data_IF_586234802200
#
_entry.id   IF_586234802200
#
_cell.length_a   1.000
_cell.length_b   1.000
_cell.length_c   1.000
_cell.angle_alpha   90.00
_cell.angle_beta   90.00
_cell.angle_gamma   90.00
#
_symmetry.space_group_name_H-M   'P 1'
#
loop_
_entity.id
_entity.type
_entity.pdbx_description
1 polymer ?
#
# COMPACT_ATOMS: atom_id res chain seq x y z
N UNK A 1 -9.92 12.27 3.70
CA UNK A 1 -8.69 10.98 4.01
C UNK A 1 -8.56 10.09 3.03
N UNK A 2 -7.62 9.84 2.06
CA UNK A 2 -7.71 8.41 1.00
C UNK A 2 -6.65 7.71 1.63
N UNK A 3 -6.78 6.32 2.16
CA UNK A 3 -5.45 4.94 1.92
C UNK A 3 -5.40 4.22 1.34
N UNK A 4 -4.36 4.35 0.02
CA UNK A 4 -4.06 3.36 -1.00
C UNK A 4 -2.87 2.62 0.13
N UNK A 5 -3.23 1.20 -0.15
CA UNK A 5 -3.07 0.47 0.36
C UNK A 5 -2.45 -0.76 -0.95
N UNK A 6 -0.90 -0.91 -0.95
CA UNK A 6 -0.25 -1.86 -1.69
C UNK A 6 -0.13 -3.16 -1.34
N UNK A 7 -0.81 -4.41 -1.65
CA UNK A 7 -0.16 -5.32 -1.15
C UNK A 7 0.28 -6.37 -2.52
N UNK A 8 0.59 -7.62 -2.11
CA UNK A 8 1.34 -8.55 -3.25
C UNK A 8 2.35 -9.25 -2.36
N UNK A 9 3.20 -10.12 -3.14
CA UNK A 9 4.52 -10.98 -3.03
C UNK A 9 5.92 -9.60 -2.97
N UNK A 10 5.31 -8.68 -3.98
CA UNK A 10 7.03 -7.98 -4.61
C UNK A 10 7.30 -6.84 -3.82
N UNK A 11 8.24 -7.03 -2.98
CA UNK A 11 8.61 -6.00 -2.48
C UNK A 11 8.90 -4.77 -2.96
N UNK A 12 9.93 -4.52 -3.84
CA UNK A 12 10.63 -4.01 -4.73
C UNK A 12 9.72 -3.15 -5.45
N UNK A 13 8.94 -3.24 -6.44
CA UNK A 13 7.90 -3.47 -7.04
C UNK A 13 6.66 -2.29 -6.46
N UNK A 14 6.67 -2.62 -5.07
CA UNK A 14 5.59 -1.99 -4.10
C UNK A 14 6.57 -0.31 -3.55
N UNK A 15 7.62 -0.63 -3.35
CA UNK A 15 8.39 0.56 -2.49
C UNK A 15 8.22 1.43 -3.83
N UNK A 16 9.04 0.88 -5.26
CA UNK A 16 8.94 2.02 -6.13
C UNK A 16 7.39 2.45 -6.49
N UNK A 17 6.37 1.88 -6.11
CA UNK A 17 5.19 2.07 -6.86
C UNK A 17 4.64 3.13 -5.52
N UNK A 18 4.60 3.38 -4.73
CA UNK A 18 4.54 3.73 -3.42
C UNK A 18 5.04 5.20 -3.43
N UNK A 19 5.99 5.30 -4.42
CA UNK A 19 7.08 6.36 -4.39
C UNK A 19 6.21 7.20 -5.46
N UNK A 20 6.13 6.67 -6.60
CA UNK A 20 5.65 7.06 -7.82
C UNK A 20 4.07 7.43 -7.57
N UNK A 21 3.36 6.94 -6.71
CA UNK A 21 2.10 7.75 -6.59
C UNK A 21 2.16 8.63 -5.36
N UNK A 22 2.72 8.68 -4.88
CA UNK A 22 3.45 9.94 -3.55
C UNK A 22 3.43 10.85 -4.47
N UNK A 23 4.40 10.46 -5.44
CA UNK A 23 4.75 12.17 -6.48
C UNK A 23 3.37 12.57 -7.06
N UNK A 24 3.06 11.58 -7.60
CA UNK A 24 2.29 11.91 -8.59
C UNK A 24 0.79 12.81 -7.92
N UNK A 25 0.58 12.34 -6.58
CA UNK A 25 -0.38 12.28 -5.64
C UNK A 25 -0.08 14.29 -5.33
N UNK A 26 1.09 14.68 -4.99
CA UNK A 26 1.96 15.64 -4.53
C UNK A 26 1.26 17.03 -5.70
N UNK A 27 1.45 16.32 -6.61
CA UNK A 27 1.63 17.76 -8.20
C UNK A 27 0.15 18.19 -7.77
N UNK A 28 -0.97 17.21 -6.81
CA UNK A 28 -2.17 18.47 -6.62
C UNK A 28 -2.71 19.14 -5.68
N UNK A 29 -1.11 19.54 -4.57
CA UNK A 29 -1.39 20.34 -3.48
C UNK A 29 -1.78 19.59 -2.33
N UNK A 30 -1.74 18.25 -2.31
CA UNK A 30 -2.21 17.69 -1.82
C UNK A 30 -1.06 17.24 -0.50
N UNK A 31 -1.18 17.08 0.63
CA UNK A 31 -0.51 16.24 1.71
C UNK A 31 -0.37 14.52 1.66
N UNK A 32 0.95 14.24 1.74
CA UNK A 32 0.65 12.72 1.76
C UNK A 32 1.87 12.16 2.33
N UNK A 33 1.75 11.02 2.51
CA UNK A 33 2.65 10.41 3.30
C UNK A 33 2.60 8.46 3.29
N UNK A 34 3.80 8.06 3.11
CA UNK A 34 4.01 6.88 2.97
C UNK A 34 4.46 5.89 4.15
N UNK A 35 3.48 4.49 4.52
CA UNK A 35 3.69 4.06 5.82
C UNK A 35 4.23 2.36 4.96
N UNK A 36 5.53 2.79 5.34
CA UNK A 36 6.72 1.28 5.07
C UNK A 36 6.46 0.60 6.01
N UNK A 37 5.45 -0.57 5.50
CA UNK A 37 5.42 -2.05 6.50
C UNK A 37 6.15 -3.20 5.57
N UNK A 38 7.59 -2.56 4.52
CA UNK A 38 8.00 -3.86 3.85
C UNK A 38 8.88 -4.57 5.03
N UNK A 39 9.04 -5.98 4.53
CA UNK A 39 9.63 -6.88 5.20
C UNK A 39 11.31 -7.11 5.23
N UNK A 40 11.63 -7.14 3.72
CA UNK A 40 12.55 -7.27 3.03
C UNK A 40 13.29 -6.00 2.24
N UNK A 41 12.38 -4.97 1.94
CA UNK A 41 12.74 -4.06 1.54
C UNK A 41 12.46 -2.65 2.47
N UNK A 42 13.06 -1.51 2.54
CA UNK A 42 13.05 -0.34 3.00
C UNK A 42 13.02 0.47 1.81
N UNK A 43 11.71 1.65 2.14
CA UNK A 43 11.17 2.63 1.06
C UNK A 43 12.53 3.81 1.05
N UNK A 44 14.03 4.04 0.59
CA UNK A 44 14.61 5.26 1.13
C UNK A 44 15.21 6.31 -0.01
N UNK A 45 14.05 6.34 -1.07
CA UNK A 45 14.00 7.23 -1.97
C UNK A 45 13.49 8.30 -1.01
N UNK A 46 14.00 9.20 -1.03
CA UNK A 46 12.98 10.74 -0.88
C UNK A 46 12.52 11.32 -1.68
N UNK A 47 11.08 11.76 -1.37
CA UNK A 47 10.33 12.48 -1.94
C UNK A 47 10.13 13.82 -1.63
N UNK A 48 9.65 14.63 -2.16
CA UNK A 48 10.02 16.58 -1.99
C UNK A 48 8.61 16.97 -1.14
N UNK A 49 7.49 16.12 -0.81
CA UNK A 49 6.20 16.46 -0.17
C UNK A 49 5.71 15.17 0.55
N UNK A 50 6.52 14.72 1.55
CA UNK A 50 5.57 13.61 2.40
C UNK A 50 6.57 12.92 3.31
N UNK A 51 6.37 12.23 4.54
CA UNK A 51 6.68 11.26 5.55
C UNK A 51 6.71 10.43 4.78
N UNK A 52 7.80 9.66 5.37
CA UNK A 52 8.07 8.36 5.89
C UNK A 52 8.17 7.67 6.69
N UNK A 53 7.32 6.96 7.16
CA UNK A 53 7.10 6.01 8.70
C UNK A 53 6.96 4.75 8.33
N UNK A 54 7.94 4.45 9.20
CA UNK A 54 8.38 3.10 8.83
C UNK A 54 7.48 2.10 10.21
N UNK A 55 7.15 0.81 9.72
CA UNK A 55 6.67 0.34 10.76
C UNK A 55 6.84 -0.91 10.62
N UNK A 56 7.82 -1.70 11.28
CA UNK A 56 8.30 -2.77 11.44
C UNK A 56 7.46 -4.03 12.37
N UNK A 57 7.11 -5.12 11.67
CA UNK A 57 6.37 -6.36 12.62
C UNK A 57 5.32 -5.71 12.62
N UNK A 58 4.08 -5.83 13.50
CA UNK A 58 2.74 -6.28 13.46
C UNK A 58 2.18 -4.75 13.11
N UNK A 59 1.69 -4.85 12.17
CA UNK A 59 1.03 -3.47 10.98
C UNK A 59 -0.27 -3.29 12.26
N UNK A 60 -1.44 -4.13 12.62
CA UNK A 60 -2.35 -4.37 13.12
C UNK A 60 -2.74 -3.28 14.28
N UNK A 61 -1.48 -3.41 15.16
CA UNK A 61 -1.60 -2.69 16.14
C UNK A 61 -1.25 -0.79 16.26
N UNK A 62 -0.67 -0.97 15.13
CA UNK A 62 0.01 0.89 14.74
C UNK A 62 -0.52 1.43 13.25
N UNK A 63 -1.31 0.83 12.97
CA UNK A 63 -1.66 1.68 11.59
C UNK A 63 -2.85 2.94 12.02
N UNK A 64 -4.00 2.26 12.66
CA UNK A 64 -4.64 3.72 13.10
C UNK A 64 -4.02 4.80 13.46
N UNK A 65 -2.80 4.56 15.04
CA UNK A 65 -2.16 5.52 15.44
C UNK A 65 -1.21 6.30 14.28
N UNK A 66 -0.71 5.59 13.50
CA UNK A 66 0.10 6.17 12.48
C UNK A 66 -0.50 7.04 11.46
N UNK A 67 -1.26 6.34 10.81
CA UNK A 67 -2.63 7.44 10.08
C UNK A 67 -2.61 8.70 10.84
N UNK A 68 -3.41 8.62 11.71
CA UNK A 68 -3.87 10.06 12.68
C UNK A 68 -2.52 10.56 12.81
N UNK A 69 -1.40 10.49 13.24
CA UNK A 69 -0.14 10.82 13.53
C UNK A 69 0.16 11.74 12.22
N UNK A 70 -0.16 11.06 10.79
CA UNK A 70 0.90 11.59 9.68
C UNK A 70 0.35 12.99 9.30
N UNK A 71 -1.07 13.75 9.84
CA UNK A 71 -1.95 14.66 9.56
C UNK A 71 -2.44 14.65 7.98
N UNK A 72 -2.03 13.48 7.10
CA UNK A 72 -1.73 13.46 5.65
C UNK A 72 -2.94 13.43 5.20
N UNK A 73 -3.56 14.01 4.09
CA UNK A 73 -5.06 14.17 3.00
C UNK A 73 -5.11 12.54 2.66
N UNK A 74 -3.69 12.36 1.57
CA UNK A 74 -3.43 11.06 1.35
C UNK A 74 -2.58 10.24 1.58
N UNK A 75 -2.67 8.69 2.38
CA UNK A 75 -1.43 7.64 2.78
C UNK A 75 -1.23 6.66 2.30
N UNK A 76 0.31 6.35 1.53
CA UNK A 76 0.56 5.22 0.60
C UNK A 76 0.93 4.06 1.69
N UNK A 77 -0.22 3.02 2.25
CA UNK A 77 0.48 1.93 2.86
C UNK A 77 1.18 1.13 1.74
N UNK A 78 2.77 0.59 2.02
CA UNK A 78 3.51 -0.69 1.69
C UNK A 78 3.01 -1.43 2.49
N UNK A 79 2.19 -2.52 2.08
CA UNK A 79 1.82 -3.78 2.90
C UNK A 79 3.59 -4.72 3.25
N UNK A 80 3.69 -5.53 4.20
CA UNK A 80 4.62 -6.48 3.92
C UNK A 80 4.52 -7.70 3.14
N UNK A 81 4.93 -7.82 2.29
CA UNK A 81 5.07 -9.21 1.28
C UNK A 81 5.05 -10.54 2.17
N UNK A 82 5.05 -10.70 3.26
CA UNK A 82 4.55 -11.65 4.45
C UNK A 82 3.29 -11.85 5.02
N UNK A 83 2.65 -10.21 4.90
CA UNK A 83 1.27 -10.20 5.39
C UNK A 83 0.38 -11.06 4.49
N UNK A 84 -0.67 -11.95 5.08
CA UNK A 84 -1.39 -12.17 4.43
C UNK A 84 -2.69 -11.56 3.96
N UNK A 85 -3.22 -12.02 3.40
CA UNK A 85 -4.51 -11.33 2.54
C UNK A 85 -5.74 -11.09 4.27
N UNK A 86 -6.14 -12.17 4.44
CA UNK A 86 -7.04 -12.15 5.37
C UNK A 86 -6.53 -11.38 6.59
N UNK A 87 -5.35 -11.46 7.04
CA UNK A 87 -4.68 -10.51 8.38
C UNK A 87 -4.38 -9.09 7.96
N UNK A 88 -4.39 -8.93 6.42
CA UNK A 88 -4.52 -6.94 6.33
C UNK A 88 -6.00 -7.01 6.18
N UNK A 89 -6.28 -7.87 5.89
CA UNK A 89 -8.59 -7.04 5.70
C UNK A 89 -8.74 -7.25 7.13
N UNK A 90 -8.37 -8.01 8.18
CA UNK A 90 -8.46 -7.74 9.64
C UNK A 90 -8.51 -6.62 10.02
N UNK A 91 -7.06 -6.41 9.45
CA UNK A 91 -6.24 -4.53 10.05
C UNK A 91 -6.86 -3.59 9.43
N UNK A 92 -7.22 -3.89 8.38
CA UNK A 92 -8.15 -2.62 7.58
C UNK A 92 -9.56 -2.46 8.36
N UNK A 93 -9.97 -3.10 8.47
CA UNK A 93 -11.73 -3.08 8.80
C UNK A 93 -11.61 -2.82 10.41
N UNK A 94 -10.45 -3.04 11.04
CA UNK A 94 -10.33 -2.29 12.53
C UNK A 94 -10.35 -0.59 12.40
N UNK A 95 -9.25 -0.21 11.12
CA UNK A 95 -8.98 0.79 11.38
C UNK A 95 -10.12 1.49 10.26
N UNK A 96 -10.93 0.84 9.55
CA UNK A 96 -12.77 1.85 9.08
C UNK A 96 -13.37 1.50 10.16
N UNK A 97 -13.83 0.85 11.63
CA UNK A 97 -14.16 0.89 12.78
C UNK A 97 -13.71 2.02 13.71
N UNK A 98 -12.11 2.66 13.47
CA UNK A 98 -12.11 3.59 14.05
C UNK A 98 -11.97 4.89 13.10
N UNK A 99 -12.05 4.55 11.98
CA UNK A 99 -12.11 5.98 11.58
C UNK A 99 -13.28 5.58 9.89
N UNK A 100 -14.36 5.63 10.15
CA UNK A 100 -15.47 5.44 9.27
C UNK A 100 -15.48 6.20 7.89
N UNK A 101 -15.11 7.25 8.23
CA UNK A 101 -14.50 8.28 6.78
C UNK A 101 -13.42 7.81 6.12
N UNK A 102 -12.68 7.54 5.97
CA UNK A 102 -10.61 6.59 5.32
C UNK A 102 -11.90 5.90 4.49
N UNK A 103 -11.05 6.68 3.00
CA UNK A 103 -11.71 5.92 2.04
C UNK A 103 -10.25 5.01 1.45
N UNK A 104 -10.65 4.06 1.90
CA UNK A 104 -9.59 2.67 1.89
C UNK A 104 -9.76 2.35 0.00
N UNK A 105 -8.61 1.82 -0.39
CA UNK A 105 -8.38 1.31 -1.72
C UNK A 105 -7.36 0.40 -1.80
N UNK A 106 -7.45 -0.79 -1.97
CA UNK A 106 -6.75 -1.93 -1.98
C UNK A 106 -6.12 -2.21 -3.30
N UNK A 107 -4.79 -2.37 -3.76
CA UNK A 107 -3.86 -2.47 -5.03
C UNK A 107 -3.12 -3.62 -4.35
N UNK A 108 -3.62 -4.40 -5.37
CA UNK A 108 -2.77 -6.09 -5.28
C UNK A 108 -2.00 -5.79 -6.47
N UNK A 109 -0.46 -5.84 -5.90
CA UNK A 109 0.59 -5.92 -7.40
C UNK A 109 1.41 -7.57 -7.76
N UNK A 110 0.77 -7.80 -8.56
CA UNK A 110 1.01 -9.65 -9.04
C UNK A 110 2.06 -9.71 -10.05
N UNK A 111 3.41 -10.46 -9.77
CA UNK A 111 4.12 -11.03 -10.84
C UNK A 111 3.77 -12.25 -10.87
N UNK A 112 3.39 -12.30 -12.09
CA UNK A 112 2.92 -13.92 -12.67
C UNK A 112 3.85 -14.88 -12.15
N UNK A 113 5.28 -14.72 -12.13
CA UNK A 113 6.66 -15.00 -12.57
C UNK A 113 6.63 -16.10 -10.62
N UNK A 114 6.81 -15.20 -9.89
CA UNK A 114 6.36 -15.10 -8.27
C UNK A 114 4.54 -15.74 -8.22
N UNK A 115 3.85 -15.22 -8.89
CA UNK A 115 2.19 -16.34 -8.50
C UNK A 115 1.88 -17.32 -8.76
N UNK A 116 3.12 -17.81 -9.59
CA UNK A 116 2.67 -19.55 -9.71
C UNK A 116 3.16 -20.55 -9.44
N UNK A 117 4.05 -19.72 -8.45
CA UNK A 117 3.91 -20.42 -7.30
C UNK A 117 3.40 -20.70 -6.10
N UNK A 118 2.33 -19.66 -6.19
CA UNK A 118 1.22 -19.27 -5.00
C UNK A 118 -0.07 -19.30 -5.49
N UNK A 119 -0.80 -20.17 -6.08
CA UNK A 119 -1.82 -19.62 -6.99
C UNK A 119 -3.17 -19.04 -5.80
N UNK A 120 -3.40 -19.67 -5.01
CA UNK A 120 -4.21 -19.47 -3.62
C UNK A 120 -4.18 -18.14 -3.06
N UNK A 121 -2.48 -17.64 -3.30
CA UNK A 121 -2.68 -16.38 -2.83
C UNK A 121 -2.83 -15.59 -3.97
N UNK A 122 -2.67 -15.80 -4.55
CA UNK A 122 -3.19 -14.71 -6.23
C UNK A 122 -4.77 -14.67 -6.38
N UNK A 123 -5.01 -15.66 -6.03
CA UNK A 123 -7.07 -15.67 -5.87
C UNK A 123 -7.29 -14.75 -4.92
N UNK A 124 -6.67 -14.76 -4.19
CA UNK A 124 -7.27 -13.97 -2.76
C UNK A 124 -7.28 -12.62 -2.93
N UNK A 125 -5.69 -11.87 -3.75
CA UNK A 125 -5.75 -10.58 -3.95
C UNK A 125 -5.92 -10.50 -5.07
N UNK A 126 -6.66 -11.16 -5.70
CA UNK A 126 -7.62 -10.91 -7.36
C UNK A 126 -9.22 -10.53 -6.25
N UNK A 127 -9.30 -11.26 -5.18
CA UNK A 127 -10.78 -11.65 -5.03
C UNK A 127 -11.14 -10.27 -4.07
N UNK A 128 -10.26 -9.86 -3.43
CA UNK A 128 -10.10 -9.15 -2.24
C UNK A 128 -9.64 -7.16 -2.76
N UNK A 129 -9.22 -7.40 -3.34
CA UNK A 129 -8.12 -5.84 -4.26
C UNK A 129 -9.13 -5.28 -5.27
N UNK A 130 -9.63 -3.87 -4.63
CA UNK A 130 -10.56 -2.86 -5.43
C UNK A 130 -9.46 -3.27 -7.11
N UNK A 131 -8.11 -3.22 -7.23
CA UNK A 131 -7.42 -3.26 -8.74
C UNK A 131 -6.37 -4.25 -8.32
N UNK A 132 -5.92 -4.81 -9.42
CA UNK A 132 -5.12 -5.81 -9.52
C UNK A 132 -3.74 -4.80 -10.28
N UNK A 133 -2.39 -4.86 -10.38
CA UNK A 133 -1.45 -4.62 -11.24
C UNK A 133 -0.46 -5.88 -11.41
N UNK A 134 -0.46 -6.51 -13.00
CA UNK A 134 0.66 -7.06 -13.62
C UNK A 134 1.54 -6.66 -13.33
N UNK A 135 2.97 -7.01 -12.63
CA UNK A 135 4.43 -6.64 -13.50
C UNK A 135 5.16 -7.47 -14.89
N UNK A 136 5.98 -6.81 -15.32
CA UNK A 136 6.16 -5.51 -15.23
C UNK A 136 4.98 -4.30 -15.80
N UNK A 137 4.95 -3.25 -14.79
CA UNK A 137 3.82 -2.53 -14.89
C UNK A 137 4.99 -0.99 -15.15
N UNK A 138 4.40 -0.16 -15.97
CA UNK A 138 4.77 0.98 -15.65
C UNK A 138 3.34 1.49 -14.29
N UNK A 139 4.30 2.68 -13.72
CA UNK A 139 3.30 3.33 -12.54
C UNK A 139 2.47 4.37 -12.92
N UNK A 140 2.84 5.14 -14.07
CA UNK A 140 2.12 6.31 -14.61
C UNK A 140 0.81 5.63 -15.26
N UNK A 141 0.85 4.73 -16.17
CA UNK A 141 -0.14 4.12 -16.71
C UNK A 141 -1.11 3.54 -15.81
N UNK A 142 -0.58 2.74 -14.45
CA UNK A 142 -1.52 2.30 -13.73
C UNK A 142 -2.31 3.63 -12.63
N UNK A 143 -1.55 4.48 -12.32
CA UNK A 143 -1.87 5.85 -11.84
C UNK A 143 -3.39 6.54 -12.57
N UNK A 144 -3.16 6.62 -13.91
CA UNK A 144 -4.21 7.56 -14.43
C UNK A 144 -5.66 6.45 -14.37
N UNK A 145 -5.75 5.03 -13.65
CA UNK A 145 -6.43 4.05 -13.95
C UNK A 145 -7.35 4.72 -12.11
N UNK A 146 -6.01 5.06 -11.42
CA UNK A 146 -6.71 5.16 -9.63
C UNK A 146 -7.11 5.87 -9.38
#
# INVERSE_FOLDING_TARGET
MKLFVLTGLVSIEKAQFAVDLARQTTRHYTTVAIIDNLSRASITQKFYCGDIIRITGDLSHNLADTILKTGAEVIVLAASETLRPDELLLTLDRVRDDMPQLAVQIIALIDDRTCECFPVVQEQLEQYADMTVRAPFDAHSVLEMA
#
